data_IF_891498403300
#
_entry.id   IF_891498403300
#
_cell.length_a   1.000
_cell.length_b   1.000
_cell.length_c   1.000
_cell.angle_alpha   90.00
_cell.angle_beta   90.00
_cell.angle_gamma   90.00
#
_symmetry.space_group_name_H-M   'P 1'
#
loop_
_entity.id
_entity.type
_entity.pdbx_description
1 polymer ?
#
# COMPACT_ATOMS: atom_id res chain seq x y z
N UNK A 1 -12.78 44.10 2.16
CA UNK A 1 -12.06 42.86 3.16
C UNK A 1 -12.13 41.88 2.61
N UNK A 2 -10.46 41.11 2.28
CA UNK A 2 -10.62 39.82 2.02
C UNK A 2 -11.09 38.65 2.74
N UNK A 3 -11.85 37.96 2.26
CA UNK A 3 -12.28 36.99 3.18
C UNK A 3 -11.28 36.00 3.86
N UNK A 4 -11.63 35.83 4.88
CA UNK A 4 -10.09 34.68 5.70
C UNK A 4 -10.36 33.78 4.67
N UNK A 5 -9.38 32.54 4.47
CA UNK A 5 -9.75 31.39 3.62
C UNK A 5 -10.30 30.61 4.44
N UNK A 6 -11.20 29.85 3.50
CA UNK A 6 -12.19 28.59 4.21
C UNK A 6 -11.21 27.10 4.71
N UNK A 7 -11.58 26.97 5.96
CA UNK A 7 -11.29 25.60 6.44
C UNK A 7 -10.59 24.42 5.11
N UNK A 8 -11.32 24.78 4.04
CA UNK A 8 -11.25 23.94 2.82
C UNK A 8 -10.12 24.28 2.45
N UNK A 9 -10.15 25.61 2.35
CA UNK A 9 -8.80 26.03 1.20
C UNK A 9 -7.46 26.02 2.29
N UNK A 10 -7.28 26.10 3.40
CA UNK A 10 -6.58 25.44 4.25
C UNK A 10 -5.98 24.51 4.03
N UNK A 11 -6.98 23.39 4.19
CA UNK A 11 -6.70 21.85 4.10
C UNK A 11 -6.22 21.58 2.90
N UNK A 12 -6.53 22.67 1.95
CA UNK A 12 -6.25 22.26 -0.18
C UNK A 12 -4.81 22.70 -0.05
N UNK A 13 -4.50 23.83 0.70
CA UNK A 13 -2.96 24.25 0.44
C UNK A 13 -2.23 23.23 1.07
N UNK A 14 -2.81 22.37 2.67
CA UNK A 14 -1.68 21.73 3.11
C UNK A 14 -1.64 20.01 2.03
N UNK A 15 -1.80 19.62 1.47
CA UNK A 15 -2.08 18.71 0.56
C UNK A 15 -0.77 19.07 -0.58
N UNK A 16 0.48 18.11 -0.51
CA UNK A 16 1.60 18.29 -1.38
C UNK A 16 1.01 18.02 -3.17
N UNK A 17 1.19 18.74 -4.05
CA UNK A 17 1.25 19.03 -5.31
C UNK A 17 1.90 17.67 -5.43
N UNK A 18 2.36 16.92 -5.63
CA UNK A 18 3.08 15.79 -5.65
C UNK A 18 2.54 14.49 -6.10
N UNK A 19 1.67 14.58 -6.26
CA UNK A 19 1.05 12.37 -6.57
C UNK A 19 2.26 11.75 -7.50
N UNK A 20 3.53 11.91 -6.74
CA UNK A 20 5.04 11.18 -7.59
C UNK A 20 5.60 9.91 -6.68
N UNK A 21 4.54 9.43 -5.81
CA UNK A 21 5.35 8.53 -4.62
C UNK A 21 5.26 7.09 -5.74
N UNK A 22 6.02 7.04 -5.93
CA UNK A 22 6.07 5.40 -6.74
C UNK A 22 5.48 4.21 -5.98
N UNK A 23 4.65 3.28 -6.45
CA UNK A 23 4.12 1.92 -6.07
C UNK A 23 5.33 1.40 -4.75
N UNK A 24 4.94 1.39 -3.26
CA UNK A 24 5.07 1.10 -1.85
C UNK A 24 6.34 -0.20 -2.79
N UNK A 25 5.95 -1.20 -3.48
CA UNK A 25 6.66 -2.62 -4.01
C UNK A 25 7.56 -2.14 -4.60
N UNK A 26 8.05 -0.79 -5.19
CA UNK A 26 9.25 -0.19 -5.95
C UNK A 26 10.04 0.18 -5.10
N UNK A 27 9.71 0.30 -3.95
CA UNK A 27 10.40 1.18 -2.77
C UNK A 27 11.23 0.49 -1.50
N UNK A 28 10.89 -1.27 -2.30
CA UNK A 28 11.19 -2.23 -1.22
C UNK A 28 12.83 -2.36 -1.22
N UNK A 29 14.06 -2.72 -0.16
CA UNK A 29 15.27 -3.12 -0.17
C UNK A 29 15.49 -4.68 -0.66
N UNK A 30 16.10 -4.79 -1.30
CA UNK A 30 16.31 -6.36 -1.91
C UNK A 30 15.74 -7.60 -1.01
N UNK A 31 16.50 -7.25 0.45
CA UNK A 31 15.81 -8.55 1.90
C UNK A 31 14.07 -8.16 1.80
N UNK A 32 13.73 -7.24 1.32
CA UNK A 32 12.07 -6.86 1.29
C UNK A 32 11.93 -7.68 0.19
N UNK A 33 12.22 -7.53 -0.98
CA UNK A 33 11.73 -7.87 -2.24
C UNK A 33 11.72 -9.36 -2.18
N UNK A 34 13.02 -9.65 -1.69
CA UNK A 34 12.91 -11.41 -1.49
C UNK A 34 12.16 -12.34 -0.37
N UNK A 35 11.78 -11.24 0.58
CA UNK A 35 10.46 -11.26 1.53
C UNK A 35 8.97 -11.68 1.41
N UNK A 36 8.68 -10.80 0.25
CA UNK A 36 7.16 -10.78 -0.57
C UNK A 36 7.28 -11.65 -1.56
N UNK A 37 8.23 -11.84 -2.21
CA UNK A 37 8.25 -12.67 -3.87
C UNK A 37 7.43 -13.95 -3.32
N UNK A 38 7.76 -14.93 -2.22
CA UNK A 38 6.84 -15.81 -1.91
C UNK A 38 4.81 -15.83 -1.62
N UNK A 39 4.78 -14.20 -1.05
CA UNK A 39 3.39 -14.22 -0.92
C UNK A 39 2.83 -14.12 -2.28
N UNK A 40 3.09 -13.11 -3.26
CA UNK A 40 3.05 -12.94 -4.48
C UNK A 40 2.82 -14.41 -5.07
N UNK A 41 3.82 -15.35 -4.86
CA UNK A 41 3.47 -16.49 -6.07
C UNK A 41 2.59 -17.18 -5.01
N UNK A 42 2.33 -17.31 -3.69
CA UNK A 42 0.79 -18.04 -3.37
C UNK A 42 -0.21 -17.46 -3.79
N UNK A 43 -0.78 -15.79 -3.77
CA UNK A 43 -1.40 -15.30 -4.17
C UNK A 43 -2.05 -15.36 -6.12
N UNK A 44 -0.97 -15.63 -6.68
CA UNK A 44 -0.81 -15.97 -8.18
C UNK A 44 -1.72 -17.74 -8.15
N UNK A 45 -1.25 -18.58 -7.43
CA UNK A 45 -1.25 -19.99 -6.84
C UNK A 45 -3.27 -20.04 -6.45
N UNK A 46 -3.49 -18.99 -6.42
CA UNK A 46 -4.54 -18.96 -5.81
C UNK A 46 -4.92 -19.36 -4.40
N UNK A 47 -3.78 -20.04 -3.29
CA UNK A 47 -3.82 -20.62 -2.65
C UNK A 47 -4.15 -19.72 -1.19
N UNK A 48 -4.85 -18.55 -1.06
CA UNK A 48 -5.55 -17.36 -0.37
C UNK A 48 -7.44 -17.65 -0.63
N UNK A 49 -7.64 -18.37 -1.64
CA UNK A 49 -8.70 -18.96 -1.97
C UNK A 49 -9.98 -17.33 -2.00
N UNK A 50 -10.84 -17.54 -1.68
CA UNK A 50 -12.35 -16.38 -2.15
C UNK A 50 -11.77 -15.07 -1.20
N UNK A 51 -10.98 -15.23 0.21
CA UNK A 51 -11.24 -14.29 1.56
C UNK A 51 -9.88 -13.30 0.90
N UNK A 52 -10.26 -12.74 -0.28
CA UNK A 52 -9.22 -11.81 -0.86
C UNK A 52 -8.74 -10.56 0.62
N UNK A 53 -10.07 -10.00 0.92
CA UNK A 53 -9.49 -8.74 1.87
C UNK A 53 -8.97 -9.65 3.17
N UNK A 54 -9.26 -10.37 3.46
CA UNK A 54 -9.09 -11.22 4.89
C UNK A 54 -7.20 -11.88 4.20
N UNK A 55 -6.99 -12.29 3.83
CA UNK A 55 -6.04 -12.84 2.89
C UNK A 55 -4.93 -11.43 2.84
N UNK A 56 -5.25 -10.27 2.38
CA UNK A 56 -4.48 -8.89 2.20
C UNK A 56 -4.34 -8.09 4.02
N UNK A 57 -5.33 -8.38 4.34
CA UNK A 57 -5.07 -7.75 6.02
C UNK A 57 -4.22 -8.26 6.97
N UNK A 58 -4.07 -9.90 6.45
CA UNK A 58 -3.19 -10.67 7.41
C UNK A 58 -1.54 -10.26 6.48
N UNK A 59 -1.23 -10.03 5.60
CA UNK A 59 -0.22 -9.82 4.99
C UNK A 59 0.40 -8.79 5.26
N UNK A 60 -0.86 -7.40 4.87
CA UNK A 60 -0.39 -6.14 5.62
C UNK A 60 -0.27 -5.93 6.92
N UNK A 61 -0.58 -6.70 7.84
CA UNK A 61 -0.12 -6.76 9.24
C UNK A 61 1.45 -7.53 9.74
N UNK A 62 1.61 -8.91 8.53
CA UNK A 62 2.87 -9.80 8.55
C UNK A 62 4.06 -9.10 8.04
N UNK A 63 3.80 -7.79 7.22
CA UNK A 63 4.75 -7.08 6.18
C UNK A 63 5.16 -6.00 7.67
N UNK A 64 4.03 -5.55 8.34
CA UNK A 64 4.45 -4.37 9.44
C UNK A 64 4.83 -4.74 10.25
N UNK A 65 5.02 -6.28 10.85
CA UNK A 65 5.80 -6.85 11.36
C UNK A 65 7.37 -6.93 10.92
N UNK A 66 7.62 -6.50 9.87
CA UNK A 66 8.92 -6.66 9.14
C UNK A 66 8.84 -5.69 8.60
N UNK A 67 8.87 -4.90 9.24
CA UNK A 67 8.87 -3.39 9.00
C UNK A 67 9.14 -2.49 7.89
N UNK A 68 7.54 -3.15 7.01
CA UNK A 68 7.49 -2.84 5.33
C UNK A 68 5.76 -2.24 5.96
N UNK A 69 5.72 -0.90 6.47
CA UNK A 69 4.49 -0.15 6.86
C UNK A 69 3.76 -0.05 5.54
N UNK A 70 2.27 -1.02 5.67
CA UNK A 70 1.49 -0.59 4.94
C UNK A 70 0.18 -0.75 4.92
N UNK A 71 -0.63 -0.36 4.46
CA UNK A 71 -2.30 -0.98 4.39
C UNK A 71 -2.62 -1.80 3.82
N UNK A 72 -4.11 -2.84 4.20
CA UNK A 72 -4.32 -3.33 3.32
C UNK A 72 -4.64 -3.37 2.04
N UNK A 73 -5.37 -1.87 1.95
CA UNK A 73 -5.76 -1.80 0.63
C UNK A 73 -4.47 -1.32 -0.63
N UNK A 74 -3.34 -1.09 -0.16
CA UNK A 74 -2.17 -0.90 -0.26
C UNK A 74 -1.47 -2.54 -0.84
N UNK A 75 -1.70 -3.30 -0.16
CA UNK A 75 -1.47 -4.95 -0.47
C UNK A 75 -2.30 -5.74 -1.54
N UNK A 76 -3.68 -5.06 -1.51
CA UNK A 76 -4.56 -5.75 -2.00
C UNK A 76 -4.46 -5.12 -3.52
N UNK A 77 -4.32 -3.68 -4.11
CA UNK A 77 -3.72 -3.39 -5.21
C UNK A 77 -2.60 -4.11 -5.80
N UNK A 78 -1.54 -4.11 -5.11
CA UNK A 78 0.00 -4.77 -5.28
C UNK A 78 -0.08 -6.30 -5.89
N UNK A 79 -1.22 -6.86 -4.83
CA UNK A 79 -1.65 -8.43 -5.53
C UNK A 79 -2.30 -8.76 -6.26
N UNK A 80 -3.22 -7.43 -6.89
CA UNK A 80 -4.45 -7.52 -8.03
C UNK A 80 -3.51 -6.79 -9.35
N UNK A 81 -2.39 -6.23 -8.86
CA UNK A 81 -1.61 -5.41 -10.17
C UNK A 81 -0.12 -6.67 -10.34
N UNK A 82 -0.28 -7.79 -9.40
CA UNK A 82 0.87 -8.86 -10.13
C UNK A 82 2.43 -8.42 -10.27
N UNK A 83 3.02 -7.39 -9.47
CA UNK A 83 4.03 -6.74 -9.56
C UNK A 83 4.94 -6.95 -8.53
#
# INVERSE_FOLDING_TARGET
MPKAPSIIDQIAASIPDSQSGKPWWLRLTEDQREFVAPILAAWRAGRFGTRKITAARAIAKTLTEHGITIGAQGVLAWLQRGE
#
